data_IF_256268318615
#
_entry.id   IF_256268318615
#
_cell.length_a   1.000
_cell.length_b   1.000
_cell.length_c   1.000
_cell.angle_alpha   90.00
_cell.angle_beta   90.00
_cell.angle_gamma   90.00
#
_symmetry.space_group_name_H-M   'P 1'
#
loop_
_entity.id
_entity.type
_entity.pdbx_description
1 polymer ?
#
# COMPACT_ATOMS: atom_id res chain seq x y z
N UNK A 1 -120.70 45.82 -22.69
CA UNK A 1 -120.48 45.95 -23.96
C UNK A 1 -118.73 46.01 -23.96
N UNK A 2 -118.38 45.34 -24.30
CA UNK A 2 -116.50 45.15 -24.64
C UNK A 2 -115.34 45.13 -23.47
N UNK A 3 -114.34 45.02 -23.79
CA UNK A 3 -113.70 44.42 -22.57
C UNK A 3 -111.99 44.96 -23.21
N UNK A 4 -111.17 44.76 -22.24
CA UNK A 4 -110.24 45.40 -22.34
C UNK A 4 -108.77 45.66 -23.16
N UNK A 5 -107.67 45.67 -23.11
CA UNK A 5 -106.91 46.18 -21.53
C UNK A 5 -106.23 47.74 -21.54
N UNK A 6 -105.96 48.20 -20.25
CA UNK A 6 -105.11 48.02 -19.46
C UNK A 6 -103.87 48.30 -19.78
N UNK A 7 -102.90 49.49 -19.88
CA UNK A 7 -102.12 49.97 -19.92
C UNK A 7 -101.11 49.43 -19.26
N UNK A 8 -100.31 48.30 -19.41
CA UNK A 8 -98.67 48.04 -18.56
C UNK A 8 -98.47 49.03 -18.16
N UNK A 9 -98.72 49.43 -16.71
CA UNK A 9 -97.20 50.41 -16.03
C UNK A 9 -95.73 49.63 -16.21
N UNK A 10 -95.37 50.56 -16.91
CA UNK A 10 -93.47 50.00 -16.90
C UNK A 10 -93.26 50.24 -15.30
N UNK A 11 -93.04 48.90 -14.94
CA UNK A 11 -92.69 49.22 -13.21
C UNK A 11 -91.41 49.97 -13.11
N UNK A 12 -91.75 51.13 -12.31
CA UNK A 12 -90.17 52.09 -11.96
C UNK A 12 -89.55 50.95 -10.64
N UNK A 13 -88.25 50.88 -11.24
CA UNK A 13 -87.35 50.04 -10.08
C UNK A 13 -87.49 50.51 -8.73
N UNK A 14 -87.84 49.74 -7.97
CA UNK A 14 -87.72 50.11 -6.44
C UNK A 14 -86.24 49.44 -6.08
N UNK A 15 -85.71 51.06 -5.50
CA UNK A 15 -84.12 50.98 -4.65
C UNK A 15 -84.31 49.41 -4.38
N UNK A 16 -83.17 48.61 -4.96
CA UNK A 16 -82.66 47.12 -3.74
C UNK A 16 -83.18 47.69 -2.69
N UNK A 17 -83.79 46.82 -1.68
CA UNK A 17 -83.83 46.61 0.11
C UNK A 17 -82.28 46.46 0.32
N UNK A 18 -81.93 47.89 0.59
CA UNK A 18 -80.58 47.92 1.34
C UNK A 18 -80.28 47.30 2.01
N UNK A 19 -80.89 46.46 3.28
CA UNK A 19 -80.78 45.79 3.89
C UNK A 19 -80.04 44.05 3.18
N UNK A 20 -81.10 43.64 2.26
CA UNK A 20 -80.71 42.28 1.65
C UNK A 20 -79.38 42.85 0.77
N UNK A 21 -79.44 43.61 0.17
CA UNK A 21 -77.79 43.91 -0.61
C UNK A 21 -76.63 43.72 0.76
N UNK A 22 -77.15 44.52 1.87
CA UNK A 22 -76.00 44.32 2.97
C UNK A 22 -75.58 43.52 3.41
N UNK A 23 -76.62 42.54 3.74
CA UNK A 23 -76.27 41.36 4.37
C UNK A 23 -75.63 39.83 3.34
N UNK A 24 -76.06 40.17 2.06
CA UNK A 24 -75.14 39.62 0.99
C UNK A 24 -73.72 40.20 0.99
N UNK A 25 -73.73 41.50 0.81
CA UNK A 25 -71.99 41.19 1.20
C UNK A 25 -71.43 41.53 2.44
N UNK A 26 -71.75 41.30 3.21
CA UNK A 26 -71.54 41.09 4.84
C UNK A 26 -71.05 39.19 4.52
N UNK A 27 -71.86 38.14 3.88
CA UNK A 27 -71.44 36.67 3.79
C UNK A 27 -70.81 36.91 3.03
N UNK A 28 -70.44 37.70 2.02
CA UNK A 28 -69.33 37.36 0.65
C UNK A 28 -67.86 38.08 1.69
N UNK A 29 -68.08 39.08 2.41
CA UNK A 29 -67.28 39.95 3.36
C UNK A 29 -66.40 38.10 3.72
N UNK A 30 -67.23 37.73 5.20
CA UNK A 30 -66.77 37.09 5.70
C UNK A 30 -66.08 35.61 5.36
N UNK A 31 -66.70 35.66 4.14
CA UNK A 31 -66.01 34.15 2.93
C UNK A 31 -64.35 34.85 2.83
N UNK A 32 -64.29 35.54 1.99
CA UNK A 32 -63.53 36.63 1.48
C UNK A 32 -61.97 36.46 2.89
N UNK A 33 -62.69 36.76 4.13
CA UNK A 33 -61.50 36.83 5.25
C UNK A 33 -61.42 35.64 5.35
N UNK A 34 -62.21 34.36 5.50
CA UNK A 34 -61.77 33.15 5.89
C UNK A 34 -60.46 32.55 4.87
N UNK A 35 -61.06 32.69 3.32
CA UNK A 35 -59.94 32.26 1.98
C UNK A 35 -58.85 32.88 2.31
N UNK A 36 -58.71 34.31 2.39
CA UNK A 36 -57.52 35.12 3.07
C UNK A 36 -57.02 34.56 4.16
N UNK A 37 -57.29 34.10 4.84
CA UNK A 37 -56.58 32.74 6.38
C UNK A 37 -56.62 31.59 5.89
N UNK A 38 -56.65 30.86 4.53
CA UNK A 38 -56.40 29.71 3.85
C UNK A 38 -57.09 29.00 4.38
N UNK A 39 -58.73 29.38 4.63
CA UNK A 39 -59.79 28.37 4.95
C UNK A 39 -60.97 28.19 3.94
N UNK A 40 -60.50 27.48 2.37
CA UNK A 40 -61.06 27.29 1.83
C UNK A 40 -62.00 25.88 1.61
N UNK A 41 -62.70 25.80 2.35
CA UNK A 41 -63.95 24.88 3.13
C UNK A 41 -65.13 26.07 2.71
N UNK A 42 -65.04 27.11 3.48
CA UNK A 42 -66.09 27.76 3.37
C UNK A 42 -66.54 28.68 1.97
N UNK A 43 -68.15 28.36 2.14
CA UNK A 43 -68.64 29.05 1.00
C UNK A 43 -69.54 30.35 1.28
N UNK A 44 -70.02 30.75 0.36
CA UNK A 44 -70.71 32.01 0.61
C UNK A 44 -72.60 31.58 0.47
N UNK A 45 -73.09 31.94 1.51
CA UNK A 45 -74.41 30.76 1.45
C UNK A 45 -75.08 31.93 0.76
N UNK A 46 -76.34 31.17 0.61
CA UNK A 46 -77.70 32.21 -0.51
C UNK A 46 -78.60 32.97 1.16
N UNK A 47 -78.43 34.43 0.52
CA UNK A 47 -79.50 35.01 1.79
C UNK A 47 -80.38 35.47 0.95
N UNK A 48 -81.88 34.60 1.71
CA UNK A 48 -83.33 34.96 1.00
C UNK A 48 -83.42 36.12 0.76
N UNK A 49 -83.89 36.37 -0.28
CA UNK A 49 -83.94 38.22 -0.94
C UNK A 49 -83.63 38.48 -2.05
N UNK A 50 -82.03 37.80 -1.90
CA UNK A 50 -81.15 38.20 -3.04
C UNK A 50 -80.82 37.72 -4.43
N UNK A 51 -82.23 36.66 -4.52
CA UNK A 51 -82.52 36.29 -6.33
C UNK A 51 -82.99 37.06 -6.90
N UNK A 52 -83.62 38.47 -6.10
CA UNK A 52 -84.20 39.64 -7.03
C UNK A 52 -83.08 40.56 -7.99
N UNK A 53 -81.50 39.91 -7.17
CA UNK A 53 -80.85 40.59 -8.06
C UNK A 53 -79.90 39.62 -8.03
N UNK A 54 -80.02 39.93 -9.85
CA UNK A 54 -78.95 38.37 -10.23
C UNK A 54 -77.86 39.00 -10.52
N UNK A 55 -76.88 40.17 -10.18
CA UNK A 55 -75.45 40.64 -9.66
C UNK A 55 -75.17 39.86 -8.87
N UNK A 56 -75.96 40.08 -7.60
CA UNK A 56 -75.41 39.13 -5.72
C UNK A 56 -75.17 37.74 -6.37
N UNK A 57 -75.88 37.26 -6.70
CA UNK A 57 -76.09 35.69 -7.47
C UNK A 57 -75.24 35.31 -8.07
N UNK A 58 -74.96 35.99 -9.02
CA UNK A 58 -73.60 35.68 -10.20
C UNK A 58 -72.37 35.70 -9.08
N UNK A 59 -72.41 37.28 -8.87
CA UNK A 59 -71.17 37.08 -7.51
C UNK A 59 -70.74 36.05 -7.05
N UNK A 60 -72.19 35.70 -6.17
CA UNK A 60 -71.72 34.53 -4.89
C UNK A 60 -71.05 33.36 -5.98
N UNK A 61 -72.00 33.15 -6.99
CA UNK A 61 -71.52 31.68 -7.69
C UNK A 61 -70.10 31.79 -8.47
N UNK A 62 -69.70 33.08 -8.71
CA UNK A 62 -67.95 33.40 -9.32
C UNK A 62 -66.83 32.94 -7.84
N UNK A 63 -67.35 34.18 -6.86
CA UNK A 63 -66.81 33.92 -6.00
C UNK A 63 -66.54 32.23 -4.90
N UNK A 64 -67.77 31.75 -5.11
CA UNK A 64 -67.73 30.29 -4.74
C UNK A 64 -67.14 29.13 -5.83
N UNK A 65 -66.96 29.73 -7.19
CA UNK A 65 -65.70 28.91 -8.07
C UNK A 65 -64.61 28.96 -8.05
N UNK A 66 -64.05 30.62 -7.26
CA UNK A 66 -63.22 30.95 -7.30
C UNK A 66 -62.57 30.19 -6.01
N UNK A 67 -63.01 29.69 -5.18
CA UNK A 67 -62.63 29.47 -3.78
C UNK A 67 -62.34 27.82 -3.86
N UNK A 68 -63.55 27.16 -4.49
CA UNK A 68 -63.46 25.98 -5.49
C UNK A 68 -62.23 25.44 -6.04
N UNK A 69 -61.63 26.65 -6.86
CA UNK A 69 -60.42 25.81 -7.81
C UNK A 69 -59.52 26.31 -6.86
N UNK A 70 -59.20 27.36 -5.84
CA UNK A 70 -57.97 27.43 -4.79
C UNK A 70 -57.95 25.86 -4.42
N UNK A 71 -59.08 25.70 -3.42
CA UNK A 71 -59.38 24.55 -2.46
C UNK A 71 -58.68 23.20 -3.18
N UNK A 72 -59.03 23.01 -4.42
CA UNK A 72 -58.84 21.80 -5.35
C UNK A 72 -57.19 22.03 -5.61
N UNK A 73 -56.53 23.42 -5.95
CA UNK A 73 -55.19 23.69 -6.26
C UNK A 73 -55.02 23.05 -5.38
N UNK A 74 -54.67 23.70 -3.84
CA UNK A 74 -54.22 23.69 -2.72
C UNK A 74 -54.27 22.31 -2.36
N UNK A 75 -55.21 21.22 -2.23
CA UNK A 75 -55.37 20.25 -2.31
C UNK A 75 -54.71 19.13 -3.09
N UNK A 76 -54.30 19.26 -4.18
CA UNK A 76 -53.50 18.46 -5.24
C UNK A 76 -52.33 18.92 -5.14
N UNK A 77 -52.27 20.27 -5.09
CA UNK A 77 -50.58 20.26 -4.92
C UNK A 77 -49.58 19.83 -3.64
N UNK A 78 -50.54 19.97 -2.58
CA UNK A 78 -49.82 19.29 -1.60
C UNK A 78 -50.15 17.50 -1.59
N UNK A 79 -50.90 17.25 -2.18
CA UNK A 79 -50.82 15.67 -2.07
C UNK A 79 -49.75 15.31 -3.42
N UNK A 80 -49.49 15.83 -4.46
CA UNK A 80 -48.59 15.45 -5.22
C UNK A 80 -47.45 15.88 -5.23
N UNK A 81 -46.84 17.00 -3.99
CA UNK A 81 -45.66 17.00 -3.50
C UNK A 81 -45.75 16.00 -1.94
N UNK A 82 -46.49 15.89 -1.37
CA UNK A 82 -45.89 14.39 -0.61
C UNK A 82 -45.68 13.65 -1.33
N UNK A 83 -46.72 13.03 -2.28
CA UNK A 83 -46.33 11.97 -2.55
C UNK A 83 -44.83 12.07 -3.15
N UNK A 84 -44.25 13.19 -3.67
CA UNK A 84 -42.60 13.33 -4.24
C UNK A 84 -41.82 13.34 -3.20
N UNK A 85 -41.93 13.90 -2.19
CA UNK A 85 -41.41 13.65 -0.69
C UNK A 85 -40.84 12.14 0.05
N UNK A 86 -41.80 11.65 -0.20
CA UNK A 86 -42.13 10.23 0.06
C UNK A 86 -41.22 9.40 -1.31
N UNK A 87 -40.41 10.04 -2.56
CA UNK A 87 -39.79 9.11 -3.22
C UNK A 87 -40.87 8.30 -4.35
N UNK A 88 -42.53 9.10 -4.14
CA UNK A 88 -43.44 8.59 -4.84
C UNK A 88 -43.95 8.90 -6.22
N UNK A 89 -43.39 9.13 -7.11
CA UNK A 89 -43.51 10.26 -8.40
C UNK A 89 -44.10 9.76 -9.03
N UNK A 90 -45.14 8.53 -9.25
CA UNK A 90 -46.22 8.51 -10.14
C UNK A 90 -47.58 9.14 -10.16
N UNK A 91 -47.59 9.92 -8.60
CA UNK A 91 -49.21 10.63 -8.71
C UNK A 91 -48.86 11.67 -9.40
N UNK A 92 -48.91 12.07 -10.40
CA UNK A 92 -49.51 13.48 -10.81
C UNK A 92 -50.41 14.12 -10.39
N UNK A 93 -50.06 15.76 -10.62
CA UNK A 93 -51.10 16.76 -10.41
C UNK A 93 -51.76 16.48 -11.44
N UNK A 94 -53.49 16.48 -11.13
CA UNK A 94 -54.43 16.54 -12.13
C UNK A 94 -54.74 17.85 -12.86
N UNK A 95 -54.65 18.13 -13.90
CA UNK A 95 -54.91 19.21 -14.87
C UNK A 95 -56.17 19.73 -15.15
N UNK A 96 -56.98 18.89 -14.87
CA UNK A 96 -58.14 18.63 -15.50
C UNK A 96 -59.33 19.93 -14.63
N UNK A 97 -60.12 20.95 -15.10
CA UNK A 97 -60.50 21.84 -14.33
C UNK A 97 -59.92 22.85 -13.83
N UNK A 98 -58.25 22.74 -14.01
CA UNK A 98 -57.74 24.01 -13.78
C UNK A 98 -57.09 24.91 -15.09
N UNK A 99 -57.76 26.13 -14.48
CA UNK A 99 -57.67 27.18 -15.73
C UNK A 99 -56.40 28.07 -15.47
N UNK A 100 -56.12 28.70 -16.78
CA UNK A 100 -54.92 30.12 -16.64
C UNK A 100 -54.03 29.39 -15.91
N UNK A 101 -53.56 30.56 -14.87
CA UNK A 101 -52.56 30.23 -13.95
C UNK A 101 -52.00 29.28 -13.12
N UNK A 102 -53.22 28.91 -12.58
CA UNK A 102 -53.41 27.30 -11.89
C UNK A 102 -52.83 26.17 -12.85
N UNK A 103 -53.26 25.98 -13.97
CA UNK A 103 -52.15 25.07 -15.14
C UNK A 103 -51.51 25.55 -15.28
N UNK A 104 -50.68 26.28 -15.50
CA UNK A 104 -49.48 26.33 -15.58
C UNK A 104 -48.68 26.27 -14.37
N UNK A 105 -48.77 26.43 -13.08
CA UNK A 105 -48.16 26.19 -11.56
C UNK A 105 -48.54 24.66 -11.82
N UNK A 106 -49.52 23.88 -12.10
CA UNK A 106 -49.84 22.60 -11.92
C UNK A 106 -48.88 21.70 -13.30
N UNK A 107 -48.43 22.22 -13.84
CA UNK A 107 -47.61 21.58 -14.66
C UNK A 107 -46.14 22.23 -14.79
N UNK A 108 -45.77 23.17 -13.72
CA UNK A 108 -44.45 23.41 -12.99
C UNK A 108 -44.59 22.14 -12.32
N UNK A 109 -45.06 21.95 -11.56
CA UNK A 109 -45.04 20.97 -10.82
C UNK A 109 -45.15 19.78 -10.94
N UNK A 110 -45.94 19.08 -12.05
CA UNK A 110 -45.37 17.97 -12.45
C UNK A 110 -44.46 18.00 -13.83
N UNK A 111 -43.43 18.90 -14.22
CA UNK A 111 -42.41 18.96 -14.73
C UNK A 111 -41.26 18.81 -13.29
N UNK A 112 -41.01 19.63 -12.21
CA UNK A 112 -40.40 19.87 -11.13
C UNK A 112 -40.33 17.87 -10.64
N UNK A 113 -41.25 17.48 -10.65
CA UNK A 113 -41.92 15.87 -9.79
C UNK A 113 -40.54 14.40 -11.08
N UNK A 114 -41.33 15.31 -12.36
CA UNK A 114 -40.30 14.26 -13.31
C UNK A 114 -38.77 14.42 -13.02
N UNK A 115 -38.67 15.80 -13.52
CA UNK A 115 -36.98 16.12 -12.90
C UNK A 115 -36.49 15.52 -11.69
N UNK A 116 -36.96 15.59 -10.16
CA UNK A 116 -36.68 15.15 -9.26
C UNK A 116 -36.66 13.15 -9.36
N UNK A 117 -38.20 12.24 -9.89
CA UNK A 117 -37.98 11.26 -10.58
C UNK A 117 -36.67 11.28 -11.25
N UNK A 118 -35.83 11.33 -11.82
CA UNK A 118 -34.54 11.51 -12.62
C UNK A 118 -33.38 11.44 -12.20
N UNK A 119 -33.51 12.49 -11.16
CA UNK A 119 -32.38 12.06 -10.25
C UNK A 119 -32.22 11.25 -9.22
N UNK A 120 -33.50 11.10 -8.96
CA UNK A 120 -33.57 9.96 -7.72
C UNK A 120 -33.01 8.62 -8.48
N UNK A 121 -33.27 8.54 -9.44
CA UNK A 121 -32.89 7.05 -10.43
C UNK A 121 -31.24 7.59 -10.97
N UNK A 122 -30.59 8.25 -10.84
CA UNK A 122 -29.28 8.66 -11.13
C UNK A 122 -28.70 8.49 -10.25
N UNK A 123 -29.24 9.10 -9.11
CA UNK A 123 -28.51 9.01 -7.20
C UNK A 123 -28.59 7.28 -7.35
N UNK A 124 -29.62 6.38 -7.12
CA UNK A 124 -29.94 4.87 -6.85
C UNK A 124 -28.79 4.33 -8.15
N UNK A 125 -28.73 4.77 -8.82
CA UNK A 125 -27.63 3.87 -10.46
C UNK A 125 -26.11 4.18 -10.04
N UNK A 126 -25.72 5.46 -9.52
CA UNK A 126 -25.01 5.93 -9.12
C UNK A 126 -24.54 4.96 -7.66
N UNK A 127 -25.12 4.78 -6.91
CA UNK A 127 -24.87 3.95 -5.84
C UNK A 127 -25.09 2.61 -5.94
N UNK A 128 -25.59 1.98 -6.86
CA UNK A 128 -25.18 0.68 -7.32
C UNK A 128 -23.75 0.47 -7.48
N UNK A 129 -23.52 1.75 -8.84
CA UNK A 129 -21.81 1.27 -9.21
C UNK A 129 -21.22 1.91 -8.48
N UNK A 130 -21.44 2.17 -7.10
CA UNK A 130 -20.16 2.62 -6.18
C UNK A 130 -20.20 1.17 -5.49
N UNK A 131 -21.06 0.73 -5.16
CA UNK A 131 -21.03 -0.56 -4.31
C UNK A 131 -20.58 -1.49 -4.85
N UNK A 132 -20.65 -1.85 -6.89
CA UNK A 132 -20.04 -2.70 -7.18
C UNK A 132 -18.32 -2.60 -7.28
N UNK A 133 -18.49 -1.19 -7.85
CA UNK A 133 -16.75 -0.42 -7.58
C UNK A 133 -15.81 -1.06 -6.40
N UNK A 134 -16.86 -0.94 -4.71
CA UNK A 134 -15.93 -1.28 -3.53
C UNK A 134 -15.94 -2.85 -3.66
N UNK A 135 -16.89 -3.41 -4.44
CA UNK A 135 -16.45 -4.90 -4.45
C UNK A 135 -15.29 -5.53 -5.19
N UNK A 136 -14.78 -4.77 -6.26
CA UNK A 136 -14.01 -5.26 -6.87
C UNK A 136 -12.89 -4.49 -6.76
N UNK A 137 -12.41 -3.50 -5.66
CA UNK A 137 -11.32 -3.12 -5.35
C UNK A 137 -11.07 -3.79 -3.74
N UNK A 138 -12.80 -4.46 -3.31
CA UNK A 138 -11.98 -5.42 -2.08
C UNK A 138 -11.27 -6.62 -2.40
N UNK A 139 -11.36 -7.19 -3.98
CA UNK A 139 -11.00 -8.26 -4.26
C UNK A 139 -9.65 -7.85 -5.01
N UNK A 140 -9.68 -6.79 -5.37
CA UNK A 140 -8.24 -6.39 -6.22
C UNK A 140 -7.11 -6.58 -4.50
N UNK A 141 -7.53 -5.89 -3.85
CA UNK A 141 -6.52 -5.58 -2.40
C UNK A 141 -6.57 -6.74 -1.74
N UNK A 142 -7.22 -7.74 -1.80
CA UNK A 142 -7.53 -8.66 -1.26
C UNK A 142 -6.38 -10.03 -1.97
N UNK A 143 -6.57 -9.67 -3.22
CA UNK A 143 -5.31 -10.77 -4.25
C UNK A 143 -4.07 -10.19 -4.03
N UNK A 144 -3.61 -9.04 -4.17
CA UNK A 144 -2.81 -8.17 -3.91
C UNK A 144 -1.89 -8.14 -2.52
N UNK A 145 -2.70 -8.06 -1.85
CA UNK A 145 -2.31 -8.53 0.25
C UNK A 145 -1.37 -10.32 -0.03
N UNK A 146 -2.52 -11.27 -0.32
CA UNK A 146 -1.90 -12.58 -0.20
C UNK A 146 -0.52 -12.40 -1.46
N UNK A 147 -0.88 -11.95 -2.32
CA UNK A 147 0.43 -12.10 -3.18
C UNK A 147 1.79 -11.30 -2.67
N UNK A 148 1.48 -10.40 -1.79
CA UNK A 148 2.86 -9.83 -1.10
C UNK A 148 2.76 -10.44 0.05
N UNK A 149 2.10 -11.42 1.11
CA UNK A 149 2.61 -12.04 1.64
C UNK A 149 2.73 -13.68 1.27
N UNK A 150 2.75 -13.84 0.09
CA UNK A 150 3.19 -15.50 -0.07
C UNK A 150 5.17 -14.82 -0.62
N UNK A 151 5.19 -13.80 -1.14
CA UNK A 151 6.29 -13.07 -1.48
C UNK A 151 7.68 -12.59 -0.67
N UNK A 152 6.52 -12.52 0.53
CA UNK A 152 7.13 -12.36 2.13
C UNK A 152 7.77 -13.58 2.65
N UNK A 153 7.02 -14.40 2.91
CA UNK A 153 7.14 -16.56 2.95
C UNK A 153 8.46 -16.77 2.17
N UNK A 154 8.61 -16.64 0.74
CA UNK A 154 9.62 -17.39 -0.27
C UNK A 154 10.99 -16.35 0.29
N UNK A 155 10.58 -14.99 0.29
CA UNK A 155 11.83 -14.50 0.78
C UNK A 155 12.23 -14.13 2.01
N UNK A 156 11.85 -14.95 2.72
CA UNK A 156 12.35 -15.17 4.71
C UNK A 156 13.35 -17.18 4.04
N UNK A 157 12.72 -17.83 3.31
CA UNK A 157 13.13 -18.65 3.00
C UNK A 157 14.29 -19.09 2.27
N UNK A 158 14.31 -18.42 1.43
CA UNK A 158 15.45 -17.55 0.86
C UNK A 158 16.74 -17.22 1.59
N UNK A 159 16.40 -16.07 1.94
CA UNK A 159 17.22 -15.71 3.50
C UNK A 159 17.37 -16.30 4.13
N UNK A 160 17.27 -17.92 4.74
CA UNK A 160 17.68 -18.58 5.34
C UNK A 160 18.59 -19.46 4.88
N UNK A 161 18.13 -19.84 3.07
CA UNK A 161 18.88 -20.84 2.76
C UNK A 161 19.98 -19.61 2.40
N UNK A 162 20.26 -19.07 2.45
CA UNK A 162 21.02 -18.37 2.19
C UNK A 162 22.43 -18.04 3.10
N UNK A 163 21.78 -17.91 4.38
CA UNK A 163 22.27 -17.68 5.25
C UNK A 163 22.79 -18.79 6.01
N UNK A 164 22.34 -20.02 5.76
CA UNK A 164 23.24 -21.86 5.34
C UNK A 164 24.11 -21.57 4.49
N UNK A 165 24.05 -21.38 3.07
CA UNK A 165 25.29 -21.60 2.25
C UNK A 165 26.27 -20.58 2.82
N UNK A 166 25.79 -19.72 3.50
CA UNK A 166 27.27 -18.30 3.73
C UNK A 166 28.06 -19.45 4.70
N UNK A 167 27.00 -19.93 5.92
CA UNK A 167 27.92 -20.77 6.93
C UNK A 167 28.89 -21.80 6.18
N UNK A 168 27.81 -22.77 5.36
CA UNK A 168 28.80 -24.02 4.48
C UNK A 168 30.02 -23.02 4.13
N UNK A 169 29.93 -21.93 3.21
CA UNK A 169 31.56 -21.66 2.76
C UNK A 169 32.60 -21.02 3.80
N UNK A 170 31.99 -20.71 5.23
CA UNK A 170 33.03 -20.42 5.78
C UNK A 170 33.72 -21.57 6.52
N UNK A 171 33.23 -22.26 6.55
CA UNK A 171 33.77 -23.56 7.51
C UNK A 171 34.34 -24.41 6.13
N UNK A 172 34.48 -24.18 4.62
CA UNK A 172 35.11 -24.51 3.76
C UNK A 172 36.55 -24.22 3.40
N UNK A 173 36.38 -22.17 3.90
CA UNK A 173 37.20 -21.73 3.54
C UNK A 173 38.23 -21.82 4.82
N UNK A 174 37.85 -21.95 6.02
CA UNK A 174 38.44 -22.55 6.71
C UNK A 174 39.60 -23.68 6.69
N UNK A 175 38.87 -24.92 6.48
CA UNK A 175 39.51 -26.18 5.97
C UNK A 175 40.31 -26.02 4.69
N UNK A 176 40.14 -25.32 3.77
CA UNK A 176 41.25 -24.56 2.92
C UNK A 176 42.65 -24.10 3.47
N UNK A 177 42.07 -22.94 4.20
CA UNK A 177 42.98 -22.32 5.35
C UNK A 177 44.17 -23.19 5.62
N UNK A 178 43.31 -24.26 6.70
CA UNK A 178 44.16 -25.09 7.44
C UNK A 178 45.12 -26.09 6.08
N UNK A 179 44.53 -26.31 5.08
CA UNK A 179 45.43 -27.34 3.85
C UNK A 179 46.39 -26.69 3.28
N UNK A 180 46.03 -25.33 2.96
CA UNK A 180 47.12 -24.78 2.99
C UNK A 180 48.77 -24.37 3.64
N UNK A 181 47.91 -24.16 5.03
CA UNK A 181 48.96 -23.86 6.15
C UNK A 181 49.73 -25.48 6.32
N UNK A 182 49.01 -26.56 6.39
CA UNK A 182 50.08 -27.71 5.65
C UNK A 182 51.11 -27.58 4.95
N UNK A 183 50.52 -27.18 3.93
CA UNK A 183 51.59 -27.36 2.47
C UNK A 183 52.82 -26.33 2.82
N UNK A 184 52.13 -25.53 3.41
CA UNK A 184 53.50 -24.28 3.76
C UNK A 184 54.41 -24.89 4.46
N UNK A 185 53.91 -25.50 6.05
CA UNK A 185 54.63 -25.97 7.09
C UNK A 185 55.62 -27.48 5.79
N UNK A 186 54.55 -28.13 5.50
CA UNK A 186 55.83 -29.46 3.94
C UNK A 186 57.02 -28.73 3.27
N UNK A 187 56.43 -27.68 2.87
CA UNK A 187 57.48 -26.62 1.79
C UNK A 187 58.57 -25.94 2.91
N UNK A 188 58.35 -25.67 3.99
CA UNK A 188 59.63 -25.54 5.17
C UNK A 188 60.53 -26.30 5.51
N UNK A 189 59.86 -27.61 5.74
CA UNK A 189 60.48 -29.19 5.55
C UNK A 189 61.44 -29.40 4.50
N UNK A 190 60.81 -29.44 3.33
CA UNK A 190 61.41 -30.20 2.27
C UNK A 190 62.87 -28.51 2.21
N UNK A 191 62.65 -27.48 2.71
CA UNK A 191 63.44 -26.15 2.12
C UNK A 191 64.79 -26.57 2.87
N UNK A 192 64.79 -26.93 4.30
CA UNK A 192 65.13 -27.03 5.60
C UNK A 192 66.47 -28.63 4.81
N UNK A 193 65.92 -29.75 4.55
CA UNK A 193 66.68 -30.88 3.38
C UNK A 193 67.23 -30.21 2.66
N UNK A 194 66.64 -29.82 1.51
CA UNK A 194 67.46 -28.87 0.36
C UNK A 194 68.14 -27.98 0.55
N UNK A 195 68.13 -27.52 2.04
CA UNK A 195 69.72 -26.69 2.01
C UNK A 195 70.97 -27.40 2.71
N UNK A 196 70.42 -28.20 3.67
CA UNK A 196 71.36 -29.69 4.08
C UNK A 196 72.30 -30.30 2.81
N UNK A 197 71.36 -30.83 1.76
CA UNK A 197 71.93 -31.53 0.66
C UNK A 197 72.69 -30.62 0.22
N UNK A 198 72.63 -29.18 0.19
CA UNK A 198 73.10 -28.35 -0.46
C UNK A 198 74.87 -27.83 -0.29
N UNK A 199 74.28 -27.98 1.60
CA UNK A 199 75.64 -28.27 1.87
C UNK A 199 76.15 -29.05 2.01
N UNK A 200 75.97 -30.88 1.97
CA UNK A 200 77.10 -31.96 1.38
C UNK A 200 76.93 -31.93 0.06
N UNK A 201 76.55 -31.69 -0.47
CA UNK A 201 77.01 -31.68 -2.11
C UNK A 201 78.20 -30.81 -1.94
N UNK A 202 78.39 -29.35 -1.50
CA UNK A 202 79.06 -28.19 -1.24
C UNK A 202 80.96 -28.84 -0.58
N UNK A 203 80.28 -29.84 0.80
CA UNK A 203 81.54 -30.15 1.26
C UNK A 203 82.31 -31.71 0.37
N UNK A 204 81.47 -32.04 -0.16
CA UNK A 204 81.36 -33.58 -0.78
C UNK A 204 82.73 -33.04 -2.63
N UNK A 205 82.34 -31.44 -2.69
CA UNK A 205 82.88 -31.06 -4.05
C UNK A 205 84.74 -30.39 -3.64
N UNK A 206 84.80 -30.25 -2.29
CA UNK A 206 85.49 -29.76 -1.20
C UNK A 206 86.47 -30.57 -1.24
N UNK A 207 86.23 -32.19 -0.29
CA UNK A 207 86.52 -33.38 -0.21
C UNK A 207 87.27 -33.93 -1.95
N UNK A 208 86.55 -33.65 -3.12
CA UNK A 208 87.12 -34.68 -3.97
C UNK A 208 88.38 -33.62 -4.67
N UNK A 209 88.19 -31.94 -4.55
CA UNK A 209 89.03 -31.33 -4.88
C UNK A 209 89.99 -31.70 -4.41
N UNK A 210 90.07 -31.94 -2.68
CA UNK A 210 91.68 -32.08 -2.14
C UNK A 210 91.80 -33.29 -2.41
N UNK A 211 90.92 -34.41 -2.88
CA UNK A 211 91.57 -35.76 -3.40
C UNK A 211 92.28 -35.71 -4.55
N UNK A 212 91.74 -34.67 -5.52
CA UNK A 212 92.29 -34.20 -6.81
C UNK A 212 93.45 -34.05 -6.28
N UNK A 213 94.04 -32.77 -5.80
CA UNK A 213 95.21 -32.51 -5.64
C UNK A 213 96.07 -33.31 -5.55
N UNK A 214 95.98 -34.43 -4.25
CA UNK A 214 96.50 -34.89 -3.82
C UNK A 214 97.11 -36.46 -4.34
N UNK A 215 96.14 -36.87 -5.16
CA UNK A 215 96.46 -37.82 -6.46
C UNK A 215 97.37 -37.11 -7.29
N UNK A 216 96.73 -35.78 -7.87
CA UNK A 216 98.19 -35.45 -8.62
C UNK A 216 99.49 -35.38 -7.74
N UNK A 217 99.90 -34.70 -6.87
CA UNK A 217 101.08 -35.30 -5.82
C UNK A 217 101.69 -36.26 -6.12
N UNK A 218 100.68 -37.72 -6.17
CA UNK A 218 101.57 -38.50 -6.14
C UNK A 218 101.62 -39.40 -7.51
N UNK A 219 101.44 -38.59 -8.58
CA UNK A 219 102.36 -38.86 -10.14
C UNK A 219 101.46 -39.65 -10.68
N UNK A 220 102.13 -40.93 -11.16
CA UNK A 220 101.82 -41.61 -11.95
C UNK A 220 100.95 -42.77 -11.25
N UNK A 221 101.57 -43.03 -10.05
CA UNK A 221 100.63 -43.72 -8.56
C UNK A 221 99.47 -43.52 -8.45
N UNK A 222 98.79 -42.21 -8.81
CA UNK A 222 97.67 -41.62 -8.32
C UNK A 222 96.58 -41.23 -9.61
N UNK A 223 96.70 -41.91 -10.69
CA UNK A 223 95.93 -41.82 -12.05
C UNK A 223 94.83 -42.40 -11.51
N UNK A 224 94.20 -43.62 -10.94
CA UNK A 224 93.44 -43.86 -10.94
C UNK A 224 92.81 -43.16 -9.82
N UNK A 225 93.23 -42.76 -8.82
CA UNK A 225 92.17 -41.73 -7.83
C UNK A 225 91.98 -40.56 -8.59
N UNK A 226 92.88 -40.32 -9.25
CA UNK A 226 92.44 -38.75 -10.05
C UNK A 226 91.08 -38.54 -11.09
N UNK A 227 90.69 -40.04 -11.87
CA UNK A 227 89.70 -40.07 -12.18
C UNK A 227 88.62 -40.46 -11.28
N UNK A 228 88.38 -41.42 -10.48
CA UNK A 228 87.49 -40.96 -9.30
C UNK A 228 87.49 -39.79 -8.86
N UNK A 229 87.77 -38.89 -8.37
CA UNK A 229 87.92 -37.54 -7.57
C UNK A 229 87.43 -36.50 -8.54
N UNK A 230 87.53 -37.19 -9.85
CA UNK A 230 86.94 -35.97 -10.71
C UNK A 230 85.58 -36.33 -10.85
N UNK A 231 85.25 -37.39 -11.18
CA UNK A 231 83.60 -38.45 -10.91
C UNK A 231 83.05 -37.77 -9.47
N UNK A 232 83.26 -37.66 -8.63
CA UNK A 232 82.96 -37.11 -7.21
C UNK A 232 82.77 -36.30 -7.37
N UNK A 233 83.39 -35.22 -7.87
CA UNK A 233 83.52 -33.66 -8.02
C UNK A 233 82.06 -33.28 -9.14
N UNK A 234 81.89 -34.15 -10.22
CA UNK A 234 81.30 -33.63 -11.04
C UNK A 234 79.67 -34.24 -10.29
N UNK A 235 79.80 -35.30 -9.83
CA UNK A 235 78.06 -35.82 -9.24
C UNK A 235 78.06 -34.65 -7.77
N UNK A 236 78.77 -34.08 -7.34
CA UNK A 236 78.45 -33.24 -6.21
C UNK A 236 78.05 -31.64 -7.37
N UNK A 237 78.74 -31.53 -7.79
CA UNK A 237 78.46 -30.05 -9.00
C UNK A 237 76.43 -30.40 -9.49
N UNK A 238 76.38 -31.66 -9.82
CA UNK A 238 75.05 -31.91 -10.67
C UNK A 238 74.14 -31.79 -9.63
N UNK A 239 74.55 -32.04 -8.12
CA UNK A 239 73.28 -32.32 -7.16
C UNK A 239 73.49 -30.90 -6.58
N UNK A 240 74.18 -30.49 -6.71
CA UNK A 240 74.37 -28.98 -6.15
C UNK A 240 73.10 -27.70 -6.94
N UNK A 241 73.35 -28.24 -8.26
CA UNK A 241 72.86 -27.58 -9.73
C UNK A 241 70.89 -28.33 -9.53
N UNK A 242 70.52 -29.37 -9.12
CA UNK A 242 69.38 -30.20 -8.76
C UNK A 242 69.22 -29.64 -7.86
N UNK A 243 69.80 -29.53 -6.68
CA UNK A 243 68.98 -28.75 -4.96
C UNK A 243 68.80 -27.61 -5.88
N UNK A 244 69.51 -26.96 -6.07
CA UNK A 244 69.16 -25.62 -6.80
C UNK A 244 67.88 -25.16 -7.08
N UNK A 245 67.56 -26.18 -8.55
CA UNK A 245 66.38 -26.14 -8.81
C UNK A 245 65.30 -26.48 -8.47
N UNK A 246 65.26 -28.00 -7.09
CA UNK A 246 64.31 -28.31 -6.06
C UNK A 246 63.79 -26.86 -4.85
N UNK A 247 64.87 -25.79 -4.74
CA UNK A 247 64.49 -25.05 -3.76
C UNK A 247 63.91 -24.01 -5.03
N UNK A 248 63.83 -23.30 -5.76
CA UNK A 248 63.55 -22.48 -6.77
C UNK A 248 61.60 -23.10 -6.82
N UNK A 249 61.99 -24.45 -6.64
CA UNK A 249 60.05 -24.92 -7.56
C UNK A 249 59.73 -24.68 -5.82
N UNK A 250 60.06 -24.77 -4.36
CA UNK A 250 60.05 -25.01 -3.20
C UNK A 250 59.67 -23.38 -3.25
N UNK A 251 60.16 -22.76 -3.34
CA UNK A 251 60.24 -21.44 -3.20
C UNK A 251 58.70 -20.82 -3.78
N UNK A 252 58.28 -21.53 -5.59
CA UNK A 252 57.11 -20.86 -6.12
C UNK A 252 56.16 -21.75 -5.62
N UNK A 253 56.39 -22.90 -5.01
CA UNK A 253 55.10 -23.44 -4.17
C UNK A 253 54.62 -22.49 -3.30
N UNK A 254 55.92 -22.05 -2.05
CA UNK A 254 55.74 -21.22 -0.97
C UNK A 254 54.72 -19.88 -1.53
N UNK A 255 55.09 -19.47 -2.65
CA UNK A 255 54.77 -18.22 -3.12
C UNK A 255 53.12 -18.25 -3.52
N UNK A 256 52.92 -19.29 -4.55
CA UNK A 256 51.35 -19.86 -4.62
C UNK A 256 50.70 -20.38 -3.70
N UNK A 257 50.49 -20.55 -2.54
CA UNK A 257 50.35 -20.44 -1.32
C UNK A 257 50.13 -19.66 -0.80
N UNK A 258 50.95 -18.84 -0.41
CA UNK A 258 50.29 -17.16 -0.06
C UNK A 258 49.40 -16.51 -0.80
N UNK A 259 49.38 -16.58 -1.71
CA UNK A 259 48.28 -16.21 -2.62
C UNK A 259 47.23 -16.59 -2.10
N UNK A 260 47.16 -17.84 -2.46
CA UNK A 260 46.17 -18.73 -2.08
C UNK A 260 45.50 -18.27 -0.55
N UNK A 261 46.24 -18.10 0.25
CA UNK A 261 45.48 -17.94 1.50
C UNK A 261 45.08 -16.30 1.39
N UNK A 262 45.60 -15.34 0.95
CA UNK A 262 45.01 -13.81 0.69
C UNK A 262 43.79 -13.87 -0.24
N UNK A 263 43.50 -15.05 -0.96
CA UNK A 263 42.46 -15.09 -1.64
C UNK A 263 41.44 -15.67 -1.00
N UNK A 264 41.32 -16.63 0.20
CA UNK A 264 40.59 -17.80 1.33
C UNK A 264 40.43 -16.40 1.82
N UNK A 265 41.15 -15.76 2.69
CA UNK A 265 40.70 -14.46 3.14
C UNK A 265 39.75 -13.33 3.13
N UNK A 266 40.04 -13.27 1.57
CA UNK A 266 39.01 -12.58 0.74
C UNK A 266 37.66 -13.00 0.39
N UNK A 267 37.70 -13.94 0.17
CA UNK A 267 36.49 -15.22 -0.15
C UNK A 267 35.51 -15.05 1.56
N UNK A 268 36.49 -15.44 2.70
CA UNK A 268 35.92 -15.13 4.28
C UNK A 268 35.24 -14.30 4.32
N UNK A 269 35.28 -12.95 3.94
CA UNK A 269 35.02 -11.42 4.16
C UNK A 269 33.55 -11.32 3.34
N UNK A 270 34.04 -11.69 2.20
CA UNK A 270 32.79 -11.46 1.04
C UNK A 270 31.28 -12.69 1.95
N UNK A 271 31.52 -13.97 2.26
CA UNK A 271 30.63 -14.60 2.77
C UNK A 271 29.89 -13.95 3.95
N UNK A 272 30.92 -13.44 4.39
CA UNK A 272 30.46 -13.07 6.01
C UNK A 272 29.60 -11.54 5.94
N UNK A 273 30.02 -10.42 4.97
CA UNK A 273 29.10 -9.81 4.42
C UNK A 273 27.59 -10.32 4.06
N UNK A 274 27.81 -11.90 3.17
CA UNK A 274 26.37 -12.56 2.73
C UNK A 274 25.70 -12.79 3.79
N UNK A 275 26.15 -13.61 4.64
CA UNK A 275 25.43 -13.95 5.82
C UNK A 275 24.76 -12.87 6.73
N UNK A 276 25.24 -11.15 6.84
CA UNK A 276 25.00 -10.15 7.53
C UNK A 276 23.89 -10.04 6.69
N UNK A 277 23.90 -9.80 4.96
CA UNK A 277 23.07 -9.39 4.31
C UNK A 277 21.95 -10.56 4.42
N UNK A 278 21.68 -11.67 4.36
CA UNK A 278 21.07 -12.65 4.84
C UNK A 278 20.03 -12.38 6.45
N UNK A 279 20.68 -12.43 6.82
CA UNK A 279 20.37 -12.14 8.47
C UNK A 279 19.44 -10.69 8.64
N UNK A 280 19.90 -9.89 7.72
CA UNK A 280 19.17 -8.38 7.81
C UNK A 280 17.98 -8.38 6.62
N UNK A 281 18.12 -9.25 5.74
CA UNK A 281 16.38 -9.69 4.95
C UNK A 281 15.57 -10.78 5.90
N UNK A 282 16.00 -11.51 6.13
CA UNK A 282 15.54 -12.57 6.89
C UNK A 282 14.68 -11.98 8.31
N UNK A 283 15.36 -10.42 9.13
CA UNK A 283 14.92 -9.54 10.07
C UNK A 283 13.95 -8.87 9.80
N UNK A 284 14.17 -8.15 8.22
CA UNK A 284 13.52 -7.18 7.99
C UNK A 284 11.69 -7.99 7.48
N UNK A 285 11.72 -9.12 7.14
CA UNK A 285 10.74 -10.09 6.70
C UNK A 285 9.74 -10.90 7.45
N UNK A 286 10.63 -11.35 8.77
CA UNK A 286 9.71 -12.07 9.76
C UNK A 286 9.15 -10.94 10.81
N UNK A 287 9.53 -9.83 10.55
CA UNK A 287 8.86 -8.57 11.90
C UNK A 287 9.14 -8.85 12.99
N UNK A 288 10.48 -9.61 13.34
CA UNK A 288 11.17 -8.29 14.65
C UNK A 288 10.55 -9.52 15.74
N UNK A 289 9.39 -10.77 15.45
CA UNK A 289 9.50 -11.38 16.66
C UNK A 289 9.95 -12.58 17.51
N UNK A 290 11.26 -12.10 17.51
CA UNK A 290 12.31 -12.25 18.18
C UNK A 290 11.82 -11.94 19.67
N UNK A 291 10.97 -13.22 20.11
CA UNK A 291 11.02 -13.32 21.57
C UNK A 291 12.03 -13.06 22.91
N UNK A 292 12.18 -11.67 23.05
CA UNK A 292 13.12 -11.79 24.44
C UNK A 292 12.46 -12.46 25.48
N UNK A 293 12.98 -13.66 25.13
CA UNK A 293 13.08 -14.40 26.43
C UNK A 293 13.82 -13.71 27.29
N UNK A 294 12.81 -13.07 28.65
CA UNK A 294 12.84 -12.46 29.32
C UNK A 294 13.96 -13.69 30.37
N UNK A 295 15.33 -13.34 30.89
CA UNK A 295 16.34 -13.72 31.34
C UNK A 295 16.05 -12.68 32.41
N UNK A 296 14.99 -13.62 33.32
CA UNK A 296 14.74 -13.53 34.94
C UNK A 296 16.35 -13.36 35.94
N UNK A 297 17.28 -12.63 36.04
CA UNK A 297 17.95 -12.22 36.39
C UNK A 297 18.18 -11.00 37.26
N UNK A 298 17.79 -10.36 38.06
CA UNK A 298 17.50 -9.53 38.34
C UNK A 298 18.13 -9.71 40.12
N UNK A 299 19.50 -9.38 40.65
CA UNK A 299 20.02 -9.88 41.72
C UNK A 299 21.43 -9.37 42.03
N UNK A 300 21.67 -7.85 41.61
CA UNK A 300 22.36 -7.48 42.53
C UNK A 300 24.26 -7.90 42.42
N UNK A 301 24.69 -7.44 41.89
CA UNK A 301 26.35 -6.85 42.01
C UNK A 301 27.16 -5.86 42.01
N UNK A 302 27.30 -4.84 42.52
CA UNK A 302 27.45 -3.34 42.65
C UNK A 302 29.31 -3.71 42.36
N UNK A 303 29.54 -2.71 41.26
CA UNK A 303 31.51 -2.82 41.25
C UNK A 303 32.08 -1.63 40.12
N UNK A 304 32.34 -0.81 41.18
CA UNK A 304 32.70 0.04 40.19
C UNK A 304 34.13 0.42 39.61
N UNK A 305 34.34 1.13 37.93
CA UNK A 305 35.33 1.24 37.05
C UNK A 305 34.93 1.93 36.11
N UNK A 306 36.66 3.24 36.65
CA UNK A 306 36.75 4.46 36.12
C UNK A 306 37.09 4.12 34.98
N UNK A 307 36.83 5.40 34.07
CA UNK A 307 37.40 5.40 32.69
C UNK A 307 38.41 4.64 31.50
N UNK A 308 37.72 4.84 30.35
CA UNK A 308 38.84 5.15 29.21
C UNK A 308 38.56 6.04 28.31
N UNK A 309 39.16 7.36 27.71
CA UNK A 309 38.55 8.54 26.94
C UNK A 309 39.05 8.17 25.67
N UNK A 310 38.69 8.63 24.27
CA UNK A 310 38.75 9.30 23.34
C UNK A 310 39.64 8.57 22.38
N UNK A 311 38.92 8.47 21.45
CA UNK A 311 39.90 8.29 20.16
C UNK A 311 39.13 7.65 18.66
N UNK A 312 38.60 8.56 17.59
CA UNK A 312 38.49 8.41 16.40
C UNK A 312 37.82 7.33 15.97
N UNK A 313 36.82 7.38 14.51
CA UNK A 313 35.86 7.08 14.11
C UNK A 313 34.65 7.67 13.26
N UNK A 314 35.34 8.96 12.49
CA UNK A 314 34.21 9.44 11.44
C UNK A 314 34.31 8.25 9.95
N UNK A 315 33.25 7.55 9.99
CA UNK A 315 33.07 6.20 9.01
C UNK A 315 32.23 5.44 9.66
N UNK A 316 31.02 5.79 8.42
CA UNK A 316 29.67 4.74 8.15
C UNK A 316 28.22 5.40 9.07
N UNK A 317 28.24 6.64 8.73
CA UNK A 317 27.04 7.20 8.62
C UNK A 317 26.27 6.77 7.51
N UNK A 318 26.39 5.72 6.57
CA UNK A 318 25.62 5.65 5.01
C UNK A 318 24.73 4.11 5.12
N UNK A 319 24.48 3.68 6.34
CA UNK A 319 23.09 2.31 6.48
C UNK A 319 21.69 2.65 6.64
N UNK A 320 21.22 3.64 6.87
CA UNK A 320 20.05 4.10 7.50
C UNK A 320 19.40 3.81 6.24
N UNK A 321 19.27 3.85 4.83
CA UNK A 321 18.49 4.08 4.10
C UNK A 321 17.71 3.03 3.44
N UNK A 322 18.13 1.46 3.90
CA UNK A 322 17.64 0.46 2.87
C UNK A 322 17.25 -0.48 4.03
N UNK A 323 17.32 -0.39 5.21
CA UNK A 323 16.68 -1.51 6.02
C UNK A 323 15.12 -1.23 6.59
N UNK A 324 14.09 -0.20 5.62
CA UNK A 324 12.57 -0.01 5.75
C UNK A 324 12.18 -0.55 5.47
N UNK A 325 11.93 -1.72 4.16
CA UNK A 325 11.14 -1.38 2.90
C UNK A 325 10.45 -2.78 3.44
N UNK A 326 11.07 -4.00 3.96
CA UNK A 326 10.53 -5.14 3.74
C UNK A 326 9.59 -5.38 5.40
N UNK A 327 10.09 -4.51 6.42
CA UNK A 327 9.39 -4.13 7.73
C UNK A 327 7.99 -3.29 6.91
N UNK A 328 7.75 -3.36 5.88
CA UNK A 328 6.51 -2.42 5.46
C UNK A 328 5.65 -3.86 4.79
N UNK A 329 5.76 -4.45 3.94
CA UNK A 329 5.04 -5.22 3.10
C UNK A 329 3.93 -6.14 4.37
N UNK A 330 5.00 -7.12 4.54
CA UNK A 330 3.51 -7.81 5.59
C UNK A 330 2.63 -6.82 6.51
N UNK A 331 3.02 -6.05 6.75
CA UNK A 331 2.13 -4.98 8.04
C UNK A 331 1.29 -4.20 7.34
N UNK A 332 1.94 -3.57 5.58
CA UNK A 332 1.02 -2.84 4.94
C UNK A 332 -0.07 -3.75 4.47
N UNK A 333 0.13 -5.31 4.12
CA UNK A 333 -0.90 -6.28 3.87
C UNK A 333 -1.99 -6.45 4.59
N UNK A 334 -1.79 -6.78 5.72
CA UNK A 334 -2.09 -6.79 7.06
C UNK A 334 -3.28 -5.42 7.63
N UNK A 335 -2.81 -4.29 7.09
CA UNK A 335 -3.56 -2.08 7.33
C UNK A 335 -4.14 -2.52 5.99
N UNK A 336 -3.80 -2.37 5.10
CA UNK A 336 -4.43 -2.43 3.96
C UNK A 336 -5.48 -3.18 4.27
N UNK A 337 -5.58 -4.50 4.48
CA UNK A 337 -6.68 -5.48 4.60
C UNK A 337 -7.78 -4.73 5.81
N UNK A 338 -7.14 -4.81 6.71
CA UNK A 338 -8.19 -3.70 7.89
C UNK A 338 -8.72 -2.50 7.19
N UNK A 339 -7.75 -1.25 6.52
CA UNK A 339 -8.09 -0.55 6.23
C UNK A 339 -9.55 -0.23 5.07
N UNK A 340 -9.39 -1.33 4.18
CA UNK A 340 -10.14 -1.51 3.01
C UNK A 340 -11.63 -2.06 3.74
N UNK A 341 -11.18 -3.16 4.89
CA UNK A 341 -12.67 -3.39 5.13
C UNK A 341 -13.51 -2.27 6.20
N UNK A 342 -12.64 -1.27 6.39
CA UNK A 342 -13.04 -0.02 6.85
C UNK A 342 -14.04 0.77 6.55
N UNK A 343 -12.97 1.01 5.42
CA UNK A 343 -13.06 2.02 4.29
C UNK A 343 -14.83 1.24 3.43
N UNK A 344 -14.80 0.31 2.95
CA UNK A 344 -15.50 -0.55 2.47
C UNK A 344 -17.02 -0.48 3.41
N UNK A 345 -16.96 -0.52 4.95
CA UNK A 345 -18.08 -0.67 5.47
C UNK A 345 -19.69 1.01 5.51
N UNK A 346 -17.52 2.07 5.65
CA UNK A 346 -18.49 3.67 5.31
C UNK A 346 -19.02 3.63 4.13
N UNK A 347 -18.38 2.98 2.98
CA UNK A 347 -18.88 2.98 1.59
C UNK A 347 -20.21 2.47 1.44
N UNK A 348 -20.16 1.48 2.37
CA UNK A 348 -21.57 0.50 2.08
C UNK A 348 -22.83 1.30 3.37
N UNK A 349 -22.54 2.03 4.26
CA UNK A 349 -23.48 2.53 5.01
C UNK A 349 -23.88 4.13 4.67
N UNK A 350 -23.11 4.72 3.76
CA UNK A 350 -23.77 5.98 2.91
C UNK A 350 -23.79 6.21 1.21
#
# INVERSE_FOLDING_TARGET
MIALPGREKRNAAEPPDAAVVGEAVAEMLRVCRLGAAGDFEARVRHVPGSEEHPELVELRHELNRMIDRMDAFVREAAASLRAASEGRFHRQFLLEGMPGSFRTSAEAINRARATMAESAARAASAGQTRLRLADEFESTVMSVAEQVAAASTELSTSAASLAASASASVREAESAKEAVGLMEDSSKEIQQVVTLISQVAGQTRLLSLNATIEAARAGEAGRGFAVVASEVKQLATQTADATGQIAHQVASAQSAAREGIDVIETIGRTVRDMDTLARAIAAAVDGGSGSGGTGQGDGIGQGDGVRRRRGAGEGHAAGDGRGADARGLARTAELLRSEVSHFLAVMREG
#
